data_IF_930524871112
#
_entry.id   IF_930524871112
#
_cell.length_a   1.000
_cell.length_b   1.000
_cell.length_c   1.000
_cell.angle_alpha   90.00
_cell.angle_beta   90.00
_cell.angle_gamma   90.00
#
_symmetry.space_group_name_H-M   'P 1'
#
loop_
_entity.id
_entity.type
_entity.pdbx_description
1 polymer ?
#
# COMPACT_ATOMS: atom_id res chain seq x y z
N UNK A 1 -8.51 3.34 15.05
CA UNK A 1 -8.17 1.78 15.69
C UNK A 1 -8.63 0.55 14.55
N UNK A 2 -7.45 -0.22 15.02
CA UNK A 2 -6.76 -1.33 13.62
C UNK A 2 -8.32 -2.22 14.00
N UNK A 3 -8.72 -2.96 12.62
CA UNK A 3 -9.86 -3.58 12.30
C UNK A 3 -8.99 -5.37 12.51
N UNK A 4 -7.66 -5.08 11.96
CA UNK A 4 -6.89 -6.50 12.36
C UNK A 4 -7.09 -7.74 12.91
N UNK A 5 -7.73 -7.38 14.57
CA UNK A 5 -7.60 -8.47 15.46
C UNK A 5 -9.17 -9.17 15.29
N UNK A 6 -9.90 -8.43 14.32
CA UNK A 6 -11.22 -8.90 14.33
C UNK A 6 -10.98 -10.16 13.15
N UNK A 7 -10.25 -9.69 12.20
CA UNK A 7 -10.16 -10.58 10.81
C UNK A 7 -9.72 -11.72 11.73
N UNK A 8 -8.70 -11.87 12.74
CA UNK A 8 -7.71 -13.28 13.32
C UNK A 8 -8.75 -13.79 14.41
N UNK A 9 -9.57 -13.16 14.79
CA UNK A 9 -10.32 -13.67 16.13
C UNK A 9 -10.88 -15.08 16.00
N UNK A 10 -11.33 -15.30 14.66
CA UNK A 10 -11.62 -17.13 14.69
C UNK A 10 -10.66 -17.94 14.46
N UNK A 11 -11.30 -19.28 14.54
CA UNK A 11 -10.55 -20.48 14.67
C UNK A 11 -10.56 -21.01 13.39
N UNK A 12 -10.13 -20.46 12.00
CA UNK A 12 -10.49 -20.75 10.41
C UNK A 12 -8.86 -20.20 10.04
N UNK A 13 -8.79 -20.69 8.87
CA UNK A 13 -7.80 -19.68 8.38
C UNK A 13 -8.11 -18.80 7.80
N UNK A 14 -7.50 -17.24 7.96
CA UNK A 14 -8.02 -16.12 7.47
C UNK A 14 -7.11 -16.27 5.86
N UNK A 15 -8.66 -15.39 4.95
CA UNK A 15 -8.30 -15.53 3.52
C UNK A 15 -7.71 -14.10 3.24
N UNK A 16 -6.18 -13.91 3.02
CA UNK A 16 -5.62 -12.62 2.78
C UNK A 16 -5.01 -12.42 1.17
N UNK A 17 -6.18 -12.08 0.51
CA UNK A 17 -5.50 -12.00 -0.49
C UNK A 17 -4.57 -10.67 -0.87
N UNK A 18 -3.74 -10.32 -2.13
CA UNK A 18 -2.96 -9.40 -2.41
C UNK A 18 -3.15 -9.22 -3.58
N UNK A 19 -2.82 -7.63 -3.81
CA UNK A 19 -2.88 -7.14 -5.86
C UNK A 19 -1.76 -6.01 -5.19
N UNK A 20 -1.22 -5.55 -6.29
CA UNK A 20 -0.52 -4.33 -6.60
C UNK A 20 -1.72 -3.48 -7.12
N UNK A 21 -1.66 -1.94 -6.49
CA UNK A 21 -2.69 -1.54 -6.49
C UNK A 21 -2.13 -0.15 -8.30
N UNK A 22 -2.88 -0.22 -8.93
CA UNK A 22 -3.00 0.28 -10.66
C UNK A 22 -2.32 -0.38 -11.64
N UNK A 23 -2.61 -1.68 -10.81
CA UNK A 23 -2.51 -2.65 -12.30
C UNK A 23 -3.75 -3.32 -12.56
N UNK A 24 -3.71 -3.34 -14.03
CA UNK A 24 -3.29 -2.34 -15.22
C UNK A 24 -3.97 -0.71 -14.93
N UNK A 25 -4.70 -0.80 -14.23
CA UNK A 25 -5.20 0.90 -13.87
C UNK A 25 -5.69 0.75 -12.28
N UNK A 26 -6.02 2.14 -11.91
CA UNK A 26 -7.02 2.00 -10.80
C UNK A 26 -8.72 1.53 -10.76
N UNK A 27 -9.04 2.13 -11.44
CA UNK A 27 -10.28 1.30 -11.82
C UNK A 27 -10.93 -0.23 -11.65
N UNK A 28 -9.84 -0.37 -12.34
CA UNK A 28 -9.24 -2.26 -12.21
C UNK A 28 -9.04 -2.53 -11.05
N UNK A 29 -8.40 -1.94 -10.21
CA UNK A 29 -7.79 -2.80 -8.99
C UNK A 29 -8.94 -1.97 -8.11
N UNK A 30 -9.78 -1.10 -7.98
CA UNK A 30 -10.97 -1.37 -7.05
C UNK A 30 -12.09 -2.21 -7.38
N UNK A 31 -12.25 -2.74 -8.83
CA UNK A 31 -13.48 -3.53 -8.87
C UNK A 31 -13.23 -5.13 -8.54
N UNK A 32 -11.33 -5.02 -8.37
CA UNK A 32 -10.96 -6.35 -7.74
C UNK A 32 -10.45 -6.41 -6.15
N UNK A 33 -10.41 -5.66 -5.71
CA UNK A 33 -10.97 -5.26 -4.32
C UNK A 33 -11.99 -5.64 -3.62
N UNK A 34 -13.60 -4.79 -4.40
CA UNK A 34 -14.56 -4.95 -4.25
C UNK A 34 -14.79 -6.91 -4.01
N UNK A 35 -14.41 -7.60 -5.51
CA UNK A 35 -14.72 -8.69 -6.22
C UNK A 35 -13.98 -9.89 -4.93
N UNK A 36 -12.76 -9.36 -4.20
CA UNK A 36 -12.18 -10.13 -3.29
C UNK A 36 -12.70 -9.62 -2.12
N UNK A 37 -13.48 -9.34 -1.39
CA UNK A 37 -14.14 -8.85 -0.46
C UNK A 37 -15.52 -9.62 -0.19
N UNK A 38 -16.38 -9.83 -1.59
CA UNK A 38 -17.54 -10.15 -1.86
C UNK A 38 -17.30 -11.59 -2.01
N UNK A 39 -16.32 -12.16 -2.14
CA UNK A 39 -15.54 -13.38 -2.35
C UNK A 39 -14.93 -14.28 -1.09
N UNK A 40 -15.58 -13.39 -0.24
CA UNK A 40 -14.93 -13.69 1.15
C UNK A 40 -13.64 -13.51 1.82
N UNK A 41 -12.96 -12.36 1.18
CA UNK A 41 -11.54 -12.11 1.80
C UNK A 41 -11.72 -11.77 3.23
N UNK A 42 -10.81 -11.80 4.64
CA UNK A 42 -10.90 -11.36 5.85
C UNK A 42 -9.97 -10.46 6.11
N UNK A 43 -9.19 -9.85 4.80
CA UNK A 43 -8.27 -8.85 5.22
C UNK A 43 -7.56 -8.70 3.42
N UNK A 44 -7.64 -7.37 3.43
CA UNK A 44 -6.49 -7.31 1.46
C UNK A 44 -5.48 -6.89 2.08
N UNK A 45 -4.65 -7.09 1.61
CA UNK A 45 -3.09 -6.40 1.45
C UNK A 45 -2.83 -5.86 0.17
N UNK A 46 -2.77 -4.92 0.17
CA UNK A 46 -2.64 -3.71 -1.09
C UNK A 46 -0.81 -3.00 -1.08
N UNK A 47 -0.80 -3.57 -2.24
CA UNK A 47 0.74 -3.20 -2.42
C UNK A 47 0.72 -1.79 -3.25
N UNK A 48 1.73 -1.16 -2.32
CA UNK A 48 2.18 0.27 -3.02
C UNK A 48 3.51 -0.21 -4.26
N UNK A 49 3.18 0.22 -5.29
CA UNK A 49 4.19 0.02 -6.17
C UNK A 49 5.65 0.71 -5.81
N UNK A 50 6.62 -0.12 -5.96
CA UNK A 50 8.32 0.37 -5.66
C UNK A 50 8.75 -0.11 -6.90
N UNK A 51 10.14 0.63 -7.55
CA UNK A 51 10.56 0.81 -8.48
C UNK A 51 11.60 -0.61 -8.32
N UNK A 52 12.40 -1.09 -7.11
CA UNK A 52 13.44 -1.82 -6.74
C UNK A 52 12.64 -3.18 -6.10
N UNK A 53 11.59 -3.66 -6.51
CA UNK A 53 11.06 -4.32 -5.65
C UNK A 53 11.72 -5.67 -5.22
N UNK A 54 12.54 -6.41 -4.19
CA UNK A 54 13.19 -7.62 -3.51
C UNK A 54 12.40 -8.71 -2.82
N UNK A 55 11.41 -8.58 -2.79
CA UNK A 55 11.04 -9.45 -1.81
C UNK A 55 9.73 -10.08 -2.73
N UNK A 56 9.63 -9.43 -4.26
CA UNK A 56 7.83 -10.34 -4.93
C UNK A 56 8.83 -10.93 -6.11
N UNK A 57 8.51 -12.15 -6.08
CA UNK A 57 8.43 -13.25 -8.00
C UNK A 57 7.91 -12.23 -8.80
N UNK A 58 8.61 -12.77 -9.99
CA UNK A 58 8.61 -12.21 -11.20
C UNK A 58 6.50 -12.13 -11.72
N UNK A 59 5.59 -12.62 -11.44
CA UNK A 59 4.91 -12.33 -11.68
C UNK A 59 4.66 -10.75 -10.89
N UNK A 60 4.52 -10.46 -9.59
CA UNK A 60 4.41 -9.23 -9.23
C UNK A 60 5.30 -8.20 -9.37
N UNK A 61 6.49 -8.39 -9.52
CA UNK A 61 7.45 -7.58 -9.84
C UNK A 61 6.67 -7.16 -11.44
N UNK A 62 6.15 -8.21 -12.15
CA UNK A 62 5.58 -7.44 -13.57
C UNK A 62 4.16 -6.77 -13.94
N UNK A 63 3.49 -6.79 -12.11
CA UNK A 63 2.31 -5.78 -12.23
C UNK A 63 2.72 -4.72 -11.69
N UNK A 64 3.69 -4.73 -10.40
CA UNK A 64 4.11 -3.44 -9.90
C UNK A 64 5.31 -2.85 -11.29
N UNK A 65 5.47 -3.12 -12.16
CA UNK A 65 6.31 -2.41 -13.42
C UNK A 65 5.11 -1.82 -14.29
N UNK A 66 4.10 -2.24 -14.31
CA UNK A 66 2.48 -2.03 -15.68
C UNK A 66 2.07 -1.36 -14.24
N UNK A 67 2.23 -1.36 -13.14
CA UNK A 67 1.26 0.12 -12.11
C UNK A 67 2.35 1.04 -12.13
N UNK A 68 3.38 1.31 -11.74
CA UNK A 68 4.70 2.22 -12.18
C UNK A 68 4.51 2.65 -13.53
N UNK A 69 4.05 2.42 -15.04
CA UNK A 69 4.21 2.82 -16.09
C UNK A 69 2.68 3.30 -16.24
N UNK A 70 1.76 3.07 -15.46
CA UNK A 70 0.35 3.91 -15.57
C UNK A 70 0.72 5.42 -14.83
N UNK A 71 1.68 5.33 -13.99
CA UNK A 71 1.78 6.71 -13.25
C UNK A 71 1.41 6.69 -11.57
N UNK A 72 0.96 5.28 -11.40
CA UNK A 72 1.21 5.29 -9.57
C UNK A 72 1.76 5.87 -9.02
N UNK A 73 1.57 6.63 -8.07
CA UNK A 73 2.29 7.67 -6.97
C UNK A 73 1.72 7.47 -5.61
N UNK A 74 2.46 7.11 -4.36
CA UNK A 74 2.42 7.16 -3.03
C UNK A 74 0.89 8.32 -2.89
N UNK A 75 0.52 9.33 -2.91
CA UNK A 75 -0.65 9.83 -3.05
C UNK A 75 -1.78 9.52 -4.24
N UNK A 76 -1.63 9.49 -5.08
CA UNK A 76 -2.77 8.38 -6.13
C UNK A 76 -3.37 7.17 -5.06
N UNK A 77 -1.96 6.35 -4.88
CA UNK A 77 -2.54 5.25 -3.69
C UNK A 77 -3.19 5.74 -2.79
N UNK A 78 -2.98 6.61 -1.92
CA UNK A 78 -3.80 6.75 -0.74
C UNK A 78 -4.85 7.24 -1.38
N UNK A 79 -5.22 8.56 -2.32
CA UNK A 79 -7.00 8.45 -2.80
C UNK A 79 -7.26 7.47 -3.11
N UNK A 80 -6.98 6.23 -3.94
CA UNK A 80 -7.40 5.17 -3.95
C UNK A 80 -8.22 4.49 -2.58
N UNK A 81 -7.30 4.49 -1.58
CA UNK A 81 -7.84 4.00 -0.55
C UNK A 81 -8.70 4.27 -0.10
N UNK A 82 -8.53 5.68 0.43
CA UNK A 82 -9.61 6.63 1.00
C UNK A 82 -10.99 7.05 -0.11
N UNK A 83 -11.20 6.30 -1.20
CA UNK A 83 -12.46 5.74 -1.96
C UNK A 83 -12.90 4.71 -2.01
N UNK A 84 -12.46 3.63 -1.00
CA UNK A 84 -12.53 2.18 -0.86
C UNK A 84 -13.76 2.31 0.03
N UNK A 85 -14.65 1.48 -0.55
CA UNK A 85 -16.00 1.46 0.84
C UNK A 85 -16.09 -0.42 0.99
N UNK A 86 -15.32 -0.52 1.53
CA UNK A 86 -14.89 -2.00 2.07
C UNK A 86 -15.24 -1.75 3.81
N UNK A 87 -15.54 -2.84 4.30
CA UNK A 87 -15.86 -3.51 5.76
C UNK A 87 -14.64 -4.64 5.97
N UNK A 88 -13.59 -5.18 5.60
CA UNK A 88 -12.96 -5.61 5.90
C UNK A 88 -11.63 -4.55 6.01
N UNK A 89 -10.42 -5.01 7.06
CA UNK A 89 -9.44 -4.69 7.21
C UNK A 89 -8.53 -4.50 6.13
N UNK A 90 -7.82 -3.33 5.94
CA UNK A 90 -6.94 -3.25 4.86
C UNK A 90 -5.16 -3.35 5.31
N UNK A 91 -4.01 -3.76 4.43
CA UNK A 91 -3.26 -3.65 4.99
C UNK A 91 -2.41 -3.09 3.78
N UNK A 92 -1.40 -2.01 4.05
CA UNK A 92 -0.28 -1.30 3.08
C UNK A 92 1.17 -2.72 2.66
N UNK A 93 1.29 -2.93 1.92
CA UNK A 93 2.54 -3.60 1.19
C UNK A 93 3.63 -2.64 0.67
N UNK A 94 4.46 -2.17 1.08
CA UNK A 94 5.79 -1.43 0.95
C UNK A 94 7.23 -1.59 1.18
N UNK A 95 7.81 -1.05 0.86
CA UNK A 95 9.27 -0.88 1.04
C UNK A 95 9.67 0.01 1.84
N UNK A 96 10.33 0.25 2.98
CA UNK A 96 10.78 0.89 4.36
C UNK A 96 10.95 2.65 3.33
N UNK A 97 11.41 2.56 2.28
CA UNK A 97 12.18 3.84 1.58
C UNK A 97 11.36 5.11 1.04
N UNK A 98 9.90 3.85 0.70
CA UNK A 98 8.94 4.82 0.32
C UNK A 98 7.89 5.88 1.40
N UNK A 99 8.42 4.26 2.67
CA UNK A 99 7.30 5.38 4.26
C UNK A 99 8.19 6.48 4.36
N UNK A 100 9.80 6.40 4.37
CA UNK A 100 11.03 7.36 5.26
C UNK A 100 10.86 8.31 4.36
N UNK A 101 10.54 8.41 2.99
CA UNK A 101 10.50 9.55 1.87
C UNK A 101 9.40 10.42 1.74
N UNK A 102 8.10 9.88 2.30
CA UNK A 102 7.21 10.08 2.00
C UNK A 102 6.84 11.73 2.50
N UNK A 103 6.08 12.51 2.12
CA UNK A 103 6.62 14.30 2.28
C UNK A 103 7.42 14.92 2.33
N UNK A 104 8.53 14.18 1.55
CA UNK A 104 9.87 15.43 1.14
C UNK A 104 9.63 16.32 0.17
N UNK A 105 9.45 17.51 0.84
CA UNK A 105 9.24 18.25 -0.25
C UNK A 105 10.16 18.06 -1.86
N UNK A 106 9.84 17.95 -2.99
CA UNK A 106 9.99 17.77 -4.47
C UNK A 106 10.80 19.24 -4.77
N UNK A 107 10.77 19.96 -4.09
CA UNK A 107 11.71 21.40 -4.02
C UNK A 107 12.65 21.30 -3.87
N UNK A 108 13.40 20.45 -2.89
CA UNK A 108 14.66 20.85 -2.09
C UNK A 108 15.76 20.57 -3.33
N UNK A 109 16.39 20.99 -4.13
CA UNK A 109 17.13 20.49 -5.13
C UNK A 109 18.74 19.78 -4.29
N UNK A 110 19.23 18.72 -4.84
CA UNK A 110 20.34 18.27 -4.49
C UNK A 110 21.06 18.86 -4.46
N UNK A 111 22.02 19.30 -3.51
CA UNK A 111 22.99 19.72 -3.52
C UNK A 111 23.10 21.13 -2.41
N UNK A 112 22.22 21.64 -1.54
CA UNK A 112 22.42 22.87 -1.27
C UNK A 112 21.66 22.20 0.76
N UNK A 113 22.57 21.86 1.46
CA UNK A 113 21.72 21.78 2.99
C UNK A 113 21.75 20.04 3.56
N UNK A 114 21.95 20.29 4.71
CA UNK A 114 21.86 18.93 5.05
C UNK A 114 19.87 18.43 4.73
N UNK A 115 19.91 17.69 3.92
CA UNK A 115 19.02 16.74 3.46
C UNK A 115 18.09 15.54 4.71
N UNK A 116 17.19 16.12 5.81
CA UNK A 116 16.75 15.39 6.87
C UNK A 116 15.69 15.24 6.39
N UNK A 117 15.78 13.51 6.00
CA UNK A 117 14.20 12.87 5.41
C UNK A 117 13.07 13.64 6.35
N UNK A 118 11.98 13.10 6.53
CA UNK A 118 10.84 13.56 7.38
C UNK A 118 10.55 12.15 8.23
N UNK A 119 10.97 11.23 8.01
CA UNK A 119 10.83 9.79 8.47
C UNK A 119 9.68 9.46 8.36
N UNK A 120 8.96 8.46 9.39
CA UNK A 120 8.40 7.37 8.75
C UNK A 120 6.95 8.15 9.24
N UNK A 121 7.12 9.18 9.79
CA UNK A 121 5.76 9.50 10.62
C UNK A 121 4.36 10.00 9.49
N UNK A 122 5.03 11.27 8.51
CA UNK A 122 3.80 11.76 7.49
C UNK A 122 3.33 10.32 7.09
N UNK A 123 3.94 9.29 6.48
CA UNK A 123 3.44 8.15 5.65
C UNK A 123 2.75 7.50 6.36
N UNK A 124 2.73 6.88 7.97
CA UNK A 124 1.83 6.78 8.96
C UNK A 124 0.71 7.23 9.36
N UNK A 125 1.01 8.66 9.57
CA UNK A 125 0.14 9.62 9.78
C UNK A 125 -1.58 9.41 8.33
N UNK A 126 -1.27 9.53 7.08
CA UNK A 126 -2.01 9.63 5.86
C UNK A 126 -2.49 8.41 6.19
N UNK A 127 -1.87 7.42 5.85
CA UNK A 127 -2.33 5.82 5.83
C UNK A 127 -3.48 5.84 7.28
N UNK A 128 -3.27 5.85 7.89
CA UNK A 128 -4.49 6.17 9.13
C UNK A 128 -5.54 6.72 8.72
N UNK A 129 -5.08 7.85 8.55
CA UNK A 129 -6.83 9.31 7.98
C UNK A 129 -7.12 8.03 6.63
N UNK A 130 -6.66 7.76 5.96
CA UNK A 130 -7.17 6.96 4.54
C UNK A 130 -7.76 5.63 4.53
N UNK A 131 -7.91 4.85 5.93
CA UNK A 131 -8.23 3.65 6.40
C UNK A 131 -7.69 2.68 7.01
N UNK A 132 -5.86 2.43 6.59
CA UNK A 132 -5.10 1.22 6.51
C UNK A 132 -4.49 1.22 7.85
N UNK A 133 -5.04 -0.23 8.15
CA UNK A 133 -5.29 -0.66 9.57
C UNK A 133 -3.65 -1.35 10.10
N UNK A 134 -2.77 -1.73 9.12
CA UNK A 134 -1.61 -2.15 9.08
C UNK A 134 -0.74 -2.07 7.77
N UNK A 135 0.01 -2.59 8.49
CA UNK A 135 1.25 -2.72 7.39
C UNK A 135 2.30 -4.09 6.97
N UNK A 136 3.17 -3.86 6.20
CA UNK A 136 4.24 -5.67 5.80
C UNK A 136 5.08 -4.55 5.12
N UNK A 137 6.22 -4.66 5.73
CA UNK A 137 7.32 -3.56 5.44
C UNK A 137 8.15 -4.88 5.01
N UNK A 138 8.34 -5.49 4.35
CA UNK A 138 9.72 -6.77 3.75
C UNK A 138 11.23 -6.40 4.68
N UNK A 139 11.49 -5.21 4.47
CA UNK A 139 12.57 -4.37 4.70
C UNK A 139 13.08 -3.27 5.83
N UNK A 140 11.85 -3.26 6.74
CA UNK A 140 11.72 -3.14 8.07
C UNK A 140 13.43 -3.09 8.86
N UNK A 141 14.16 -1.79 8.91
CA UNK A 141 15.49 -1.89 9.86
C UNK A 141 15.31 -2.43 11.27
#
# INVERSE_FOLDING_TARGET
MSRLPEAFAGNEPAFIPYLAVGDPDLPSSKAYVEALVEGGADCVELGLPFSEPIAEGPTIQQAVVRSLSGGITPEAYFEFVEDLDVDVPLVCMTYYNLIFRYGADSGTKAGEGDYEAPGPRPFVERAAEVGIDGFVVPDLP
#
